data_IF_739075576464
#
_entry.id   IF_739075576464
#
_cell.length_a   1.000
_cell.length_b   1.000
_cell.length_c   1.000
_cell.angle_alpha   90.00
_cell.angle_beta   90.00
_cell.angle_gamma   90.00
#
_symmetry.space_group_name_H-M   'P 1'
#
loop_
_entity.id
_entity.type
_entity.pdbx_description
1 polymer ?
#
# COMPACT_ATOMS: atom_id res chain seq x y z
N UNK A 1 -13.00 -3.60 9.05
CA UNK A 1 -13.58 -2.81 8.17
C UNK A 1 -13.78 -3.27 6.93
N UNK A 2 -14.68 -2.45 5.91
CA UNK A 2 -14.77 -3.08 4.48
C UNK A 2 -14.07 -2.28 3.80
N UNK A 3 -13.68 -3.46 2.96
CA UNK A 3 -12.33 -2.90 2.10
C UNK A 3 -13.00 -2.00 0.61
N UNK A 4 -13.25 -0.90 0.73
CA UNK A 4 -14.02 -0.24 -0.44
C UNK A 4 -12.95 0.51 -1.82
N UNK A 5 -12.00 0.16 -1.49
CA UNK A 5 -10.90 0.10 -2.80
C UNK A 5 -9.57 0.09 -2.64
N UNK A 6 -9.10 -0.10 -3.58
CA UNK A 6 -7.12 -1.06 -3.34
C UNK A 6 -6.60 0.26 -4.62
N UNK A 7 -5.65 -0.11 -3.82
CA UNK A 7 -4.27 1.01 -4.42
C UNK A 7 -2.87 0.11 -5.15
N UNK A 8 -2.59 0.14 -6.07
CA UNK A 8 -1.41 -0.24 -6.46
C UNK A 8 -0.28 0.55 -6.89
N UNK A 9 0.85 0.78 -6.41
CA UNK A 9 2.13 1.58 -6.89
C UNK A 9 3.15 0.59 -7.53
N UNK A 10 3.78 0.43 -8.65
CA UNK A 10 4.61 -0.62 -9.27
C UNK A 10 5.77 0.29 -8.62
N UNK A 11 6.71 -0.51 -8.47
CA UNK A 11 8.41 -0.50 -8.52
C UNK A 11 8.75 1.11 -9.45
N UNK A 12 9.44 1.57 -8.86
CA UNK A 12 10.22 2.58 -9.56
C UNK A 12 11.59 3.02 -9.35
N UNK A 13 12.30 3.10 -10.81
CA UNK A 13 14.03 3.19 -10.45
C UNK A 13 14.31 4.41 -11.17
N UNK A 14 15.35 5.16 -10.85
CA UNK A 14 15.34 6.41 -11.20
C UNK A 14 16.70 7.00 -10.51
N UNK A 15 17.35 7.74 -11.78
CA UNK A 15 19.04 7.84 -11.39
C UNK A 15 19.28 9.48 -10.48
N UNK A 16 20.14 9.50 -9.59
CA UNK A 16 20.02 10.65 -8.78
C UNK A 16 21.60 11.46 -8.90
N UNK A 17 22.06 12.12 -9.01
CA UNK A 17 23.21 12.92 -9.26
C UNK A 17 23.82 13.42 -7.23
N UNK A 18 24.68 12.39 -7.19
CA UNK A 18 25.08 12.83 -5.84
C UNK A 18 26.68 12.95 -5.64
N UNK A 19 26.98 13.54 -5.64
CA UNK A 19 29.11 14.20 -5.62
C UNK A 19 29.15 14.17 -7.25
N UNK A 20 28.96 14.36 -7.86
CA UNK A 20 29.49 14.10 -9.68
C UNK A 20 29.21 12.32 -10.10
N UNK A 21 28.38 11.81 -9.04
CA UNK A 21 28.04 10.10 -9.69
C UNK A 21 26.41 10.44 -9.64
N UNK A 22 26.55 9.56 -10.25
CA UNK A 22 24.94 8.72 -10.86
C UNK A 22 24.38 7.39 -9.81
N UNK A 23 23.62 7.72 -8.95
CA UNK A 23 23.23 6.50 -7.86
C UNK A 23 21.73 6.24 -8.36
N UNK A 24 21.54 4.68 -8.58
CA UNK A 24 20.54 4.49 -9.15
C UNK A 24 19.66 4.18 -7.46
N UNK A 25 18.00 5.03 -7.74
CA UNK A 25 17.37 4.49 -6.20
C UNK A 25 16.48 3.56 -7.11
N UNK A 26 16.13 2.66 -6.38
CA UNK A 26 14.81 2.01 -6.52
C UNK A 26 14.04 1.96 -5.53
N UNK A 27 12.52 2.34 -5.85
CA UNK A 27 11.28 2.04 -4.57
C UNK A 27 10.72 0.57 -5.06
N UNK A 28 10.81 0.39 -3.90
CA UNK A 28 9.58 -0.84 -3.58
C UNK A 28 8.35 -0.29 -4.10
N UNK A 29 7.48 -1.56 -5.08
CA UNK A 29 5.98 -1.48 -5.23
C UNK A 29 5.60 -1.53 -3.67
N UNK A 30 4.25 -0.89 -3.49
CA UNK A 30 3.29 -0.11 -2.32
C UNK A 30 2.15 -1.06 -2.95
N UNK A 31 1.06 -1.34 -1.98
CA UNK A 31 -0.30 -1.85 -1.97
C UNK A 31 -1.17 -1.23 -0.68
N UNK A 32 -1.96 -0.86 -1.22
CA UNK A 32 -2.92 -0.22 -0.17
C UNK A 32 -4.23 -0.50 -0.57
N UNK A 33 -4.97 -0.70 0.98
CA UNK A 33 -6.45 -0.81 1.16
C UNK A 33 -6.92 0.28 1.57
N UNK A 34 -8.25 0.91 0.95
CA UNK A 34 -9.26 1.80 1.66
C UNK A 34 -10.40 1.00 2.21
N UNK A 35 -9.98 0.98 3.72
CA UNK A 35 -10.87 0.73 4.26
C UNK A 35 -11.61 1.56 5.30
N UNK A 36 -13.26 1.02 5.25
CA UNK A 36 -14.53 2.07 5.86
C UNK A 36 -14.48 1.46 7.15
N UNK A 37 -14.43 1.93 8.02
CA UNK A 37 -14.69 1.89 9.59
C UNK A 37 -15.90 1.83 9.73
N UNK A 38 -16.54 3.34 9.53
CA UNK A 38 -18.08 3.42 9.51
C UNK A 38 -18.61 4.48 8.35
N UNK A 39 -19.18 4.96 8.38
CA UNK A 39 -20.25 6.15 7.79
C UNK A 39 -18.99 6.90 7.38
N UNK A 40 -18.78 7.53 8.00
CA UNK A 40 -17.69 9.18 7.87
C UNK A 40 -16.16 8.47 8.05
N UNK A 41 -15.90 7.26 8.13
CA UNK A 41 -14.58 7.13 8.70
C UNK A 41 -13.82 5.92 7.74
N UNK A 42 -12.94 6.31 6.75
CA UNK A 42 -12.15 5.17 5.93
C UNK A 42 -10.65 5.81 6.06
N UNK A 43 -9.83 4.73 6.17
CA UNK A 43 -8.46 4.47 6.12
C UNK A 43 -7.60 3.80 5.01
N UNK A 44 -6.21 4.55 5.01
CA UNK A 44 -5.99 3.74 3.88
C UNK A 44 -4.44 3.12 4.30
N UNK A 45 -4.40 1.63 4.52
CA UNK A 45 -3.62 0.79 5.14
C UNK A 45 -2.82 0.08 4.46
N UNK A 46 -1.66 0.46 4.59
CA UNK A 46 -0.59 -0.47 3.60
C UNK A 46 -0.46 -1.90 3.90
N UNK A 47 -0.34 -2.55 3.03
CA UNK A 47 -0.53 -4.10 3.25
C UNK A 47 0.99 -5.00 2.69
N UNK A 48 0.82 -6.08 2.53
CA UNK A 48 2.34 -6.28 1.37
C UNK A 48 1.45 -7.08 0.42
N UNK A 49 2.24 -7.98 -0.42
CA UNK A 49 1.64 -8.06 -1.78
C UNK A 49 0.65 -9.83 -1.50
N UNK A 50 1.11 -10.65 -0.69
CA UNK A 50 0.43 -11.67 -0.31
C UNK A 50 -1.26 -11.15 0.13
N UNK A 51 -0.64 -10.07 1.47
CA UNK A 51 -2.34 -9.61 1.71
C UNK A 51 -3.59 -8.77 0.62
N UNK A 52 -2.66 -8.05 -0.18
CA UNK A 52 -3.46 -7.69 -1.48
C UNK A 52 -3.86 -8.46 -2.12
N UNK A 53 -3.23 -9.49 -2.64
CA UNK A 53 -3.74 -10.65 -3.47
C UNK A 53 -4.66 -11.54 -2.67
N UNK A 54 -4.88 -11.54 -1.26
CA UNK A 54 -5.81 -12.33 -1.03
C UNK A 54 -7.13 -11.80 -0.30
N UNK A 55 -7.06 -10.43 -0.71
CA UNK A 55 -8.69 -9.73 -0.35
C UNK A 55 -8.99 -9.10 -1.40
N UNK A 56 -10.46 -8.95 -1.83
CA UNK A 56 -11.17 -8.47 -2.67
C UNK A 56 -11.57 -6.95 -2.16
N UNK A 57 -12.17 -5.97 -3.01
CA UNK A 57 -12.98 -4.67 -2.59
C UNK A 57 -14.33 -5.43 -2.40
N UNK A 58 -15.11 -5.25 -1.64
CA UNK A 58 -16.51 -5.68 -0.68
C UNK A 58 -16.10 -6.65 0.47
N UNK A 59 -14.74 -7.06 0.69
CA UNK A 59 -14.57 -8.10 1.46
C UNK A 59 -14.01 -6.98 2.74
N UNK A 60 -14.46 -8.06 3.92
CA UNK A 60 -13.99 -7.30 4.98
C UNK A 60 -12.54 -7.53 5.67
N UNK A 61 -11.92 -7.11 6.35
CA UNK A 61 -10.01 -6.67 6.28
C UNK A 61 -10.40 -6.51 8.11
N UNK A 62 -9.52 -7.65 8.86
CA UNK A 62 -9.26 -6.62 10.04
C UNK A 62 -7.87 -6.73 10.09
N UNK A 63 -7.33 -5.22 10.93
CA UNK A 63 -5.91 -5.33 10.87
C UNK A 63 -5.60 -5.79 12.42
N UNK A 64 -4.75 -6.88 12.48
CA UNK A 64 -4.41 -7.14 13.78
C UNK A 64 -3.25 -6.64 14.21
N UNK A 65 -3.75 -5.93 15.51
CA UNK A 65 -2.71 -4.91 16.19
C UNK A 65 -1.73 -6.00 16.97
N UNK A 66 -1.02 -5.60 16.86
CA UNK A 66 0.40 -6.76 17.75
C UNK A 66 0.49 -5.80 18.75
N UNK A 67 -0.27 -6.18 19.86
CA UNK A 67 0.05 -4.96 21.09
C UNK A 67 1.67 -5.63 21.70
#
# INVERSE_FOLDING_TARGET
GLIIDTFYQPSKTYLVKYHNKEVEISSKPSYDFLVMVNKDECYKIKVDKKTYLSYNIGEEYYRCEDD
#
